data_IF_687195372775
#
_entry.id   IF_687195372775
#
_cell.length_a   1.000
_cell.length_b   1.000
_cell.length_c   1.000
_cell.angle_alpha   90.00
_cell.angle_beta   90.00
_cell.angle_gamma   90.00
#
_symmetry.space_group_name_H-M   'P 1'
#
loop_
_entity.id
_entity.type
_entity.pdbx_description
1 polymer ?
#
# COMPACT_ATOMS: atom_id res chain seq x y z
N UNK A 1 2.00 -3.83 15.69
CA UNK A 1 3.14 -2.78 16.25
C UNK A 1 2.20 -1.14 16.07
N UNK A 2 2.69 -0.46 16.94
CA UNK A 2 2.41 1.00 17.06
C UNK A 2 2.29 1.83 15.43
N UNK A 3 1.32 2.35 15.12
CA UNK A 3 1.32 3.35 13.52
C UNK A 3 1.68 4.48 14.16
N UNK A 4 2.48 4.85 12.98
CA UNK A 4 2.15 6.60 12.90
C UNK A 4 1.88 7.31 11.66
N UNK A 5 0.90 8.11 11.57
CA UNK A 5 0.66 8.19 10.00
C UNK A 5 0.86 10.26 9.64
N UNK A 6 1.60 10.24 8.56
CA UNK A 6 1.71 11.47 7.91
C UNK A 6 0.55 11.47 7.10
N UNK A 7 0.40 12.77 6.84
CA UNK A 7 -0.62 13.18 5.66
C UNK A 7 -1.77 14.46 6.00
N UNK A 8 -1.97 14.80 4.69
CA UNK A 8 -3.27 16.22 4.55
C UNK A 8 -4.62 15.70 4.67
N UNK A 9 -5.23 16.83 5.56
CA UNK A 9 -6.76 16.62 4.74
C UNK A 9 -6.96 18.14 4.55
N UNK A 10 -8.09 18.57 3.87
CA UNK A 10 -8.91 19.87 3.87
C UNK A 10 -10.01 20.27 5.32
N UNK A 11 -10.37 21.06 5.63
CA UNK A 11 -11.30 21.42 6.82
C UNK A 11 -12.48 20.64 6.64
N UNK A 12 -12.56 19.86 5.38
CA UNK A 12 -14.29 19.35 4.84
C UNK A 12 -14.02 17.79 5.41
N UNK A 13 -12.93 17.32 5.84
CA UNK A 13 -12.63 16.26 6.56
C UNK A 13 -13.11 15.52 7.54
N UNK A 14 -14.07 14.84 8.03
CA UNK A 14 -15.39 14.12 9.18
C UNK A 14 -14.31 14.15 10.54
N UNK A 15 -14.37 14.46 11.94
CA UNK A 15 -13.63 14.39 12.99
C UNK A 15 -13.85 12.89 13.35
N UNK A 16 -14.98 11.94 12.69
CA UNK A 16 -15.25 10.82 13.20
C UNK A 16 -14.06 10.32 12.50
N UNK A 17 -13.64 10.15 11.23
CA UNK A 17 -12.43 9.32 10.71
C UNK A 17 -11.16 9.57 11.62
N UNK A 18 -11.20 11.01 12.01
CA UNK A 18 -9.65 10.93 12.84
C UNK A 18 -9.74 10.01 14.08
N UNK A 19 -11.78 10.17 14.85
CA UNK A 19 -11.69 9.25 15.80
C UNK A 19 -11.70 7.73 15.61
N UNK A 20 -11.74 7.19 14.75
CA UNK A 20 -11.62 5.93 14.51
C UNK A 20 -10.22 5.70 13.77
N UNK A 21 -9.68 6.45 13.64
CA UNK A 21 -8.09 5.94 13.47
C UNK A 21 -6.86 5.96 14.91
N UNK A 22 -7.59 7.25 15.68
CA UNK A 22 -6.97 6.96 16.92
C UNK A 22 -7.80 5.57 18.18
N UNK A 23 -9.08 5.27 17.88
CA UNK A 23 -9.91 4.43 18.41
C UNK A 23 -9.09 2.48 18.18
N UNK A 24 -8.49 2.92 16.67
CA UNK A 24 -7.47 1.32 15.86
C UNK A 24 -6.03 1.98 16.86
N UNK A 25 -5.75 2.62 17.36
CA UNK A 25 -4.28 2.74 17.97
C UNK A 25 -3.24 3.58 16.79
N UNK A 26 -3.87 4.51 16.14
CA UNK A 26 -3.38 4.94 14.64
C UNK A 26 -2.51 6.18 15.79
N UNK A 27 -1.58 6.66 15.85
CA UNK A 27 -0.85 8.10 16.19
C UNK A 27 -0.88 9.21 14.82
N UNK A 28 -2.25 9.74 15.07
CA UNK A 28 -2.48 10.94 14.42
C UNK A 28 -2.18 11.97 14.47
N UNK A 29 -1.15 12.41 15.12
CA UNK A 29 -0.10 13.32 15.53
C UNK A 29 0.32 14.26 13.76
N UNK A 30 0.83 13.47 12.84
CA UNK A 30 1.13 13.73 11.80
C UNK A 30 -0.11 14.16 10.10
N UNK A 31 -1.31 14.05 10.74
CA UNK A 31 -2.10 14.30 9.99
C UNK A 31 -2.82 15.76 10.30
N UNK A 32 -1.67 16.79 9.10
CA UNK A 32 -2.58 18.44 8.56
C UNK A 32 -3.67 18.70 8.05
N UNK A 33 -4.25 19.19 9.18
CA UNK A 33 -5.71 19.83 8.65
C UNK A 33 -5.61 21.40 7.74
N UNK A 34 -5.51 21.34 6.51
CA UNK A 34 -5.13 22.34 5.62
C UNK A 34 -6.42 23.56 5.84
N UNK A 35 -6.70 24.63 6.35
CA UNK A 35 -7.10 26.03 6.92
C UNK A 35 -7.86 26.27 5.30
N UNK A 36 -9.09 26.32 5.19
CA UNK A 36 -9.49 26.63 3.27
C UNK A 36 -9.40 25.61 2.43
N UNK A 37 -8.69 24.64 2.89
CA UNK A 37 -8.33 23.31 1.44
C UNK A 37 -9.55 22.33 1.81
N UNK A 38 -9.52 21.73 0.85
CA UNK A 38 -10.42 20.33 0.75
C UNK A 38 -9.88 18.86 0.58
N UNK A 39 -10.37 18.26 1.06
CA UNK A 39 -9.63 16.97 0.74
C UNK A 39 -9.40 16.31 -0.31
N UNK A 40 -8.60 15.52 -0.49
CA UNK A 40 -8.22 14.58 -1.70
C UNK A 40 -9.34 13.72 -1.87
N UNK A 41 -10.20 13.74 -3.18
CA UNK A 41 -10.90 13.23 -3.81
C UNK A 41 -10.76 12.28 -5.26
N UNK A 42 -10.95 11.10 -4.97
CA UNK A 42 -11.21 10.10 -6.38
C UNK A 42 -12.40 9.52 -6.27
N UNK A 43 -13.21 9.49 -7.60
CA UNK A 43 -14.22 8.74 -8.06
C UNK A 43 -14.10 7.68 -9.53
N UNK A 44 -14.16 6.79 -8.76
CA UNK A 44 -13.99 5.83 -10.14
C UNK A 44 -15.31 4.75 -9.78
N UNK A 45 -15.51 3.81 -11.29
CA UNK A 45 -16.45 2.98 -11.59
C UNK A 45 -15.84 1.41 -11.34
N UNK A 46 -15.95 0.68 -11.39
CA UNK A 46 -15.31 -0.69 -11.65
C UNK A 46 -16.45 -1.58 -12.74
N UNK A 47 -16.16 -2.30 -13.42
CA UNK A 47 -16.38 -2.77 -14.51
C UNK A 47 -16.53 -3.81 -13.82
N UNK A 48 -17.96 -5.15 -14.24
CA UNK A 48 -18.49 -6.13 -14.08
C UNK A 48 -16.95 -7.09 -13.17
N UNK A 49 -16.35 -7.36 -13.95
CA UNK A 49 -15.18 -8.39 -13.29
C UNK A 49 -14.85 -8.11 -11.81
N UNK A 50 -15.23 -6.96 -11.35
CA UNK A 50 -14.27 -6.43 -10.34
C UNK A 50 -12.65 -6.19 -10.22
N UNK A 51 -11.90 -6.40 -11.34
CA UNK A 51 -10.89 -5.74 -10.84
C UNK A 51 -10.72 -4.77 -11.70
N UNK A 52 -11.25 -4.47 -13.29
CA UNK A 52 -10.59 -3.46 -14.09
C UNK A 52 -11.68 -2.20 -13.25
N UNK A 53 -10.86 -0.98 -13.32
CA UNK A 53 -11.73 0.28 -13.19
C UNK A 53 -11.81 1.47 -14.30
N UNK A 54 -12.41 2.11 -14.35
CA UNK A 54 -12.40 3.76 -14.73
C UNK A 54 -12.42 4.93 -13.71
N UNK A 55 -11.28 5.57 -13.93
CA UNK A 55 -11.23 6.94 -13.23
C UNK A 55 -12.27 7.83 -13.67
N UNK A 56 -13.03 8.37 -13.02
CA UNK A 56 -14.47 9.60 -13.71
C UNK A 56 -13.79 10.70 -12.97
N UNK A 57 -13.20 10.99 -11.86
CA UNK A 57 -12.58 12.05 -11.25
C UNK A 57 -11.60 11.84 -10.42
N UNK A 58 -10.66 13.04 -10.13
CA UNK A 58 -9.52 13.37 -9.55
C UNK A 58 -9.12 14.35 -9.12
N UNK A 59 -9.51 15.11 -7.79
CA UNK A 59 -8.80 16.30 -7.36
C UNK A 59 -7.77 16.48 -6.29
N UNK A 60 -6.61 16.31 -6.29
CA UNK A 60 -5.84 16.36 -5.50
C UNK A 60 -5.55 17.57 -4.20
N UNK A 61 -6.69 18.40 -4.37
CA UNK A 61 -7.31 19.40 -3.35
C UNK A 61 -5.62 19.67 -2.29
N UNK A 62 -5.36 19.62 -1.38
CA UNK A 62 -4.72 19.79 -0.39
C UNK A 62 -3.15 18.94 -0.61
N UNK A 63 -3.63 18.17 -1.27
CA UNK A 63 -2.45 17.13 -1.75
C UNK A 63 -1.35 17.47 -2.50
N UNK A 64 -2.31 18.43 -3.70
CA UNK A 64 -1.12 18.90 -4.87
C UNK A 64 -0.33 20.03 -4.38
N UNK A 65 -0.35 20.48 -3.27
CA UNK A 65 0.78 21.29 -2.59
C UNK A 65 1.63 21.05 -0.80
N UNK A 66 1.16 19.25 -0.78
CA UNK A 66 1.60 19.14 0.83
C UNK A 66 3.20 19.21 0.57
N UNK A 67 3.15 19.36 1.65
CA UNK A 67 4.65 19.30 2.19
C UNK A 67 4.92 18.79 3.63
N UNK A 68 5.44 17.57 3.67
CA UNK A 68 5.26 16.34 4.77
C UNK A 68 6.14 17.19 5.45
N UNK A 69 5.98 17.39 7.18
CA UNK A 69 6.81 17.57 8.27
C UNK A 69 7.18 16.38 9.56
N UNK A 70 7.99 16.08 9.30
CA UNK A 70 8.41 14.59 10.17
C UNK A 70 8.41 15.42 11.61
N UNK A 71 8.13 14.72 12.75
CA UNK A 71 8.06 15.42 13.97
C UNK A 71 9.43 14.21 14.53
N UNK A 72 9.77 14.23 15.56
CA UNK A 72 10.84 13.94 16.06
C UNK A 72 10.61 11.91 16.50
N UNK A 73 9.35 11.38 16.47
CA UNK A 73 8.80 10.12 16.84
C UNK A 73 8.44 9.94 15.39
N UNK A 74 8.04 10.73 14.36
CA UNK A 74 7.48 9.92 12.90
C UNK A 74 9.39 10.11 12.21
N UNK A 75 10.27 10.58 12.69
CA UNK A 75 11.46 10.53 11.86
C UNK A 75 12.33 9.32 12.17
N UNK A 76 12.00 8.75 13.59
CA UNK A 76 12.33 7.58 14.26
C UNK A 76 11.54 6.12 14.13
N UNK A 77 11.55 5.72 12.55
CA UNK A 77 10.69 4.64 12.32
C UNK A 77 11.26 3.90 11.64
N UNK A 78 11.33 2.37 11.93
CA UNK A 78 12.01 1.32 11.21
C UNK A 78 11.54 0.68 9.95
N UNK A 79 10.31 1.16 10.09
CA UNK A 79 9.67 0.53 8.77
C UNK A 79 8.81 1.64 8.34
N UNK A 80 8.87 1.91 7.12
CA UNK A 80 8.73 3.18 6.38
C UNK A 80 7.25 2.56 5.04
N UNK A 81 6.43 2.78 5.76
CA UNK A 81 5.36 2.60 4.05
C UNK A 81 4.84 4.22 3.28
N UNK A 82 5.58 4.42 2.28
CA UNK A 82 5.45 5.73 1.48
C UNK A 82 4.18 5.12 0.37
N UNK A 83 2.83 5.32 0.64
CA UNK A 83 1.54 5.29 0.25
C UNK A 83 1.40 5.96 -0.82
N UNK A 84 0.52 5.81 -1.36
CA UNK A 84 0.49 6.15 -2.69
C UNK A 84 -0.14 7.73 -2.85
N UNK A 85 1.17 8.81 -2.98
CA UNK A 85 1.28 9.77 -2.82
C UNK A 85 2.26 10.31 -4.40
N UNK A 86 2.40 11.72 -4.69
CA UNK A 86 3.63 12.37 -6.06
C UNK A 86 4.87 11.58 -5.12
N UNK A 87 5.42 10.86 -6.16
CA UNK A 87 7.10 10.66 -5.90
C UNK A 87 7.61 11.75 -5.08
N UNK A 88 7.77 12.88 -5.41
CA UNK A 88 8.02 14.16 -4.65
C UNK A 88 7.72 14.48 -3.53
N UNK A 89 6.99 14.20 -2.88
CA UNK A 89 6.28 13.90 -1.14
C UNK A 89 6.76 12.60 -1.35
N UNK A 90 6.91 11.82 -1.41
CA UNK A 90 7.55 9.91 -0.66
C UNK A 90 8.82 9.83 -0.58
N UNK A 91 10.16 10.89 -1.81
CA UNK A 91 11.32 11.71 -1.89
C UNK A 91 11.10 12.51 -0.43
N UNK A 92 10.50 13.66 -0.03
CA UNK A 92 10.62 14.49 1.41
C UNK A 92 10.64 13.33 2.28
N UNK A 93 9.34 12.81 2.39
CA UNK A 93 9.07 11.97 3.49
C UNK A 93 9.88 10.87 3.86
N UNK A 94 10.82 10.09 3.02
CA UNK A 94 11.98 9.35 2.64
C UNK A 94 13.54 10.33 3.03
N UNK A 95 13.41 11.72 3.10
CA UNK A 95 14.58 12.23 2.92
C UNK A 95 14.62 12.72 4.68
N UNK A 96 13.58 12.74 4.87
CA UNK A 96 13.11 13.30 6.76
C UNK A 96 13.58 12.04 7.63
N UNK A 97 13.16 10.86 6.99
CA UNK A 97 12.97 9.57 8.42
C UNK A 97 14.41 8.94 8.22
N UNK A 98 14.75 9.48 9.48
CA UNK A 98 16.89 8.94 9.61
C UNK A 98 17.14 7.11 9.96
N UNK A 99 15.83 7.02 10.51
CA UNK A 99 16.26 5.25 11.27
C UNK A 99 15.39 4.01 10.27
N UNK A 100 14.50 4.51 9.14
CA UNK A 100 14.18 3.56 8.42
C UNK A 100 15.22 2.34 7.83
N UNK A 101 15.05 1.42 8.85
CA UNK A 101 15.50 -0.13 7.92
C UNK A 101 14.91 -0.80 6.66
N UNK A 102 13.20 -0.37 6.58
CA UNK A 102 12.72 -0.97 5.90
C UNK A 102 11.68 -0.15 5.20
N UNK A 103 12.28 0.07 3.97
CA UNK A 103 11.32 1.44 2.83
C UNK A 103 10.58 0.80 2.28
N UNK A 104 9.18 0.72 1.76
CA UNK A 104 8.40 -0.03 0.59
C UNK A 104 7.24 1.66 0.28
N UNK A 105 7.52 1.33 -0.99
CA UNK A 105 6.61 2.57 -1.28
C UNK A 105 5.40 1.99 -2.32
N UNK A 106 4.47 2.41 -2.48
CA UNK A 106 3.22 2.35 -3.64
C UNK A 106 3.39 3.27 -4.87
N UNK A 107 2.55 3.50 -5.76
CA UNK A 107 2.74 4.08 -6.82
C UNK A 107 1.44 4.25 -7.63
N UNK A 108 0.70 4.76 -8.56
CA UNK A 108 -0.05 4.55 -9.52
C UNK A 108 0.05 5.29 -10.96
N UNK A 109 -0.72 4.88 -11.96
CA UNK A 109 -0.83 5.34 -12.95
C UNK A 109 -0.49 6.80 -13.37
N UNK A 110 -1.31 7.96 -12.44
CA UNK A 110 -0.86 9.20 -12.66
C UNK A 110 0.47 9.81 -12.73
N UNK A 111 1.32 8.78 -11.86
CA UNK A 111 2.80 9.23 -11.27
C UNK A 111 3.72 8.53 -11.59
N UNK A 112 3.39 7.61 -12.74
CA UNK A 112 4.09 6.67 -13.48
C UNK A 112 4.22 7.52 -15.07
N UNK A 113 2.72 8.43 -15.34
CA UNK A 113 2.34 9.14 -16.74
C UNK A 113 3.59 10.41 -16.13
N UNK A 114 2.92 11.39 -15.25
CA UNK A 114 3.66 12.42 -15.11
C UNK A 114 4.62 13.09 -14.18
N UNK A 115 5.38 11.89 -13.77
CA UNK A 115 6.36 13.02 -12.41
C UNK A 115 7.52 10.93 -12.66
N UNK A 116 7.52 10.94 -14.10
CA UNK A 116 8.43 9.46 -14.01
C UNK A 116 9.87 9.86 -13.95
N UNK A 117 10.38 11.02 -13.81
CA UNK A 117 11.94 10.99 -13.25
C UNK A 117 12.04 10.84 -11.72
N UNK A 118 11.09 11.90 -11.06
CA UNK A 118 10.40 11.69 -9.33
C UNK A 118 10.83 9.79 -8.92
N UNK A 119 9.88 9.67 -9.67
CA UNK A 119 9.62 8.41 -9.61
C UNK A 119 10.53 7.56 -9.54
N UNK A 120 11.96 7.75 -11.29
CA UNK A 120 12.85 6.59 -10.87
C UNK A 120 14.09 7.21 -10.21
N UNK A 121 13.87 8.04 -9.44
CA UNK A 121 14.93 8.83 -8.54
C UNK A 121 14.10 7.42 -7.01
N UNK A 122 13.08 8.03 -6.91
CA UNK A 122 12.27 6.71 -5.42
C UNK A 122 12.84 5.70 -5.40
N UNK A 123 12.60 5.09 -7.07
CA UNK A 123 13.22 3.39 -6.99
C UNK A 123 14.67 3.10 -6.75
N UNK A 124 15.73 3.67 -6.98
CA UNK A 124 16.79 3.84 -6.58
C UNK A 124 17.15 3.64 -4.66
N UNK A 125 15.86 4.49 -4.03
CA UNK A 125 16.43 5.05 -2.37
C UNK A 125 15.49 4.06 -1.97
N UNK A 126 14.56 3.10 -2.38
CA UNK A 126 13.84 2.23 -1.48
C UNK A 126 13.97 0.97 -1.99
N UNK A 127 13.65 0.01 -0.74
CA UNK A 127 13.68 -1.22 -0.61
C UNK A 127 12.82 -2.29 -0.90
N UNK A 128 11.62 -2.08 -1.51
CA UNK A 128 10.29 -2.10 -1.83
C UNK A 128 9.52 -1.49 -2.53
N UNK A 129 8.69 -2.11 -4.12
CA UNK A 129 8.05 -1.61 -4.51
C UNK A 129 6.64 -2.35 -4.86
N UNK A 130 5.50 -1.83 -4.58
CA UNK A 130 4.17 -2.65 -4.05
C UNK A 130 3.32 -2.17 -5.44
N UNK A 131 3.09 -2.79 -6.40
CA UNK A 131 2.27 -2.18 -7.39
C UNK A 131 1.34 -2.90 -7.90
N UNK A 132 0.27 -2.54 -8.83
CA UNK A 132 -0.94 -3.59 -9.53
C UNK A 132 0.15 -4.00 -10.86
N UNK A 133 -0.96 -4.84 -11.57
CA UNK A 133 -0.24 -5.46 -12.42
C UNK A 133 0.11 -4.59 -13.97
N UNK A 134 -1.14 -3.25 -14.10
CA UNK A 134 -1.30 -2.25 -15.19
C UNK A 134 -0.67 -1.55 -14.84
N UNK A 135 -0.22 -0.99 -13.39
CA UNK A 135 0.90 -0.06 -13.02
C UNK A 135 2.56 -0.69 -13.58
N UNK A 136 2.39 -2.14 -13.02
CA UNK A 136 3.82 -3.02 -13.63
C UNK A 136 3.91 -2.68 -14.99
N UNK A 137 2.95 -2.99 -16.06
CA UNK A 137 3.07 -2.99 -17.46
C UNK A 137 3.62 -1.89 -18.03
N UNK A 138 2.92 -0.49 -17.67
CA UNK A 138 3.12 0.90 -17.71
C UNK A 138 4.63 1.10 -17.34
N UNK A 139 4.58 0.79 -16.02
CA UNK A 139 6.06 1.21 -15.47
C UNK A 139 7.18 0.70 -16.51
N UNK A 140 6.90 -0.31 -16.41
CA UNK A 140 7.96 -1.31 -17.23
C UNK A 140 8.25 -1.62 -18.63
N UNK A 141 7.30 -0.49 -19.43
CA UNK A 141 6.62 -0.68 -20.58
C UNK A 141 7.03 -1.77 -21.12
N UNK A 142 6.68 -2.60 -21.09
CA UNK A 142 6.10 -4.54 -20.84
C UNK A 142 5.24 -5.57 -20.63
N UNK A 143 4.17 -6.27 -21.26
CA UNK A 143 2.98 -6.43 -21.12
C UNK A 143 3.17 -8.21 -20.43
N UNK A 144 4.75 -8.65 -20.37
CA UNK A 144 5.04 -9.61 -19.53
C UNK A 144 5.17 -9.46 -18.39
N UNK A 145 4.15 -10.18 -16.92
CA UNK A 145 4.30 -9.11 -15.84
C UNK A 145 5.76 -10.22 -15.14
N UNK A 146 6.56 -11.33 -15.72
CA UNK A 146 7.25 -11.58 -15.79
C UNK A 146 8.62 -10.65 -15.78
N UNK A 147 8.31 -10.22 -17.30
CA UNK A 147 9.97 -9.52 -17.35
C UNK A 147 9.44 -7.79 -16.87
N UNK A 148 8.35 -7.66 -16.43
CA UNK A 148 8.50 -6.37 -15.86
C UNK A 148 8.46 -6.70 -14.24
N UNK A 149 8.44 -7.17 -13.29
CA UNK A 149 8.60 -7.37 -12.68
C UNK A 149 10.45 -7.33 -12.19
N UNK A 150 11.11 -8.25 -13.19
CA UNK A 150 12.78 -8.20 -13.43
C UNK A 150 13.19 -6.87 -13.41
N UNK A 151 12.85 -6.18 -14.61
CA UNK A 151 12.95 -5.35 -15.35
C UNK A 151 12.81 -3.66 -14.16
N UNK A 152 12.07 -3.48 -13.06
CA UNK A 152 11.22 -2.88 -12.04
C UNK A 152 12.60 -3.00 -11.15
N UNK A 153 12.61 -4.13 -10.64
CA UNK A 153 13.41 -4.59 -9.63
C UNK A 153 14.93 -3.94 -10.45
N UNK A 154 15.35 -3.79 -11.41
CA UNK A 154 16.27 -3.65 -11.93
C UNK A 154 16.49 -1.62 -12.21
N UNK A 155 15.43 -1.45 -11.49
CA UNK A 155 15.50 0.29 -11.38
C UNK A 155 15.83 0.94 -10.02
N UNK A 156 16.05 -0.26 -9.12
CA UNK A 156 16.65 -0.15 -7.91
C UNK A 156 16.28 -0.64 -6.83
N UNK A 157 14.20 -1.11 -6.43
CA UNK A 157 14.55 -1.55 -5.35
C UNK A 157 14.83 -3.20 -5.56
N UNK A 158 14.92 -3.68 -4.10
CA UNK A 158 15.40 -5.06 -3.54
C UNK A 158 14.23 -6.00 -3.92
N UNK A 159 13.03 -5.97 -3.88
CA UNK A 159 11.97 -6.33 -3.97
C UNK A 159 10.82 -5.53 -4.67
N UNK A 160 9.81 -6.41 -5.61
CA UNK A 160 9.00 -6.04 -5.64
C UNK A 160 7.75 -7.27 -5.56
N UNK A 161 6.73 -6.36 -5.79
CA UNK A 161 5.58 -7.14 -5.44
C UNK A 161 4.31 -6.61 -6.29
N UNK A 162 4.14 -7.49 -7.20
CA UNK A 162 3.08 -7.23 -8.47
C UNK A 162 1.49 -7.76 -7.87
N UNK A 163 0.79 -7.02 -7.69
CA UNK A 163 -1.12 -7.55 -7.03
C UNK A 163 -1.37 -7.53 -8.50
N UNK A 164 -2.32 -8.59 -8.33
CA UNK A 164 -2.87 -8.72 -9.87
C UNK A 164 -4.36 -9.25 -9.31
N UNK A 165 -5.06 -8.43 -8.72
CA UNK A 165 -6.57 -8.73 -8.14
C UNK A 165 -7.01 -10.04 -7.71
N UNK A 166 -7.97 -10.49 -8.01
CA UNK A 166 -8.46 -11.91 -8.01
C UNK A 166 -7.43 -13.31 -8.27
N UNK A 167 -6.09 -12.67 -9.19
CA UNK A 167 -5.24 -13.58 -8.96
C UNK A 167 -4.36 -13.46 -8.52
N UNK A 168 -4.40 -13.09 -7.23
CA UNK A 168 -3.06 -13.06 -6.17
C UNK A 168 -2.18 -12.25 -6.34
N UNK A 169 -0.73 -12.78 -5.75
CA UNK A 169 0.53 -11.59 -5.94
C UNK A 169 1.48 -12.27 -7.09
N UNK A 170 2.28 -11.54 -7.22
CA UNK A 170 3.94 -11.87 -7.49
C UNK A 170 4.85 -11.37 -6.81
N UNK A 171 6.13 -12.22 -6.74
CA UNK A 171 7.19 -10.96 -5.96
C UNK A 171 8.09 -11.38 -6.82
N UNK A 172 9.51 -10.47 -6.26
CA UNK A 172 10.31 -10.53 -7.60
C UNK A 172 11.44 -10.52 -6.90
N UNK A 173 12.69 -11.19 -6.65
CA UNK A 173 13.79 -9.96 -5.83
C UNK A 173 15.10 -10.86 -6.40
N UNK A 174 16.68 -10.62 -5.58
CA UNK A 174 17.58 -11.20 -6.63
C UNK A 174 17.21 -12.40 -6.92
N UNK A 175 17.12 -13.22 -5.87
CA UNK A 175 17.27 -14.87 -5.86
C UNK A 175 15.94 -15.58 -5.75
N UNK A 176 14.83 -14.75 -6.12
CA UNK A 176 13.59 -15.53 -5.43
C UNK A 176 12.66 -14.62 -6.36
N UNK A 177 11.72 -15.42 -7.09
CA UNK A 177 10.34 -15.23 -7.71
C UNK A 177 9.04 -16.09 -7.36
N UNK A 178 8.09 -15.96 -6.59
CA UNK A 178 7.05 -16.44 -6.53
C UNK A 178 5.59 -16.08 -6.38
N UNK A 179 5.07 -17.09 -6.45
CA UNK A 179 3.50 -16.69 -6.84
C UNK A 179 2.99 -17.07 -5.49
N UNK A 180 1.89 -16.15 -5.31
CA UNK A 180 0.69 -16.14 -3.80
C UNK A 180 -0.46 -16.10 -4.38
N UNK A 181 -1.42 -17.22 -4.55
CA UNK A 181 -2.91 -16.87 -5.28
C UNK A 181 -3.38 -16.00 -4.26
N UNK A 182 -4.33 -15.52 -4.82
CA UNK A 182 -5.49 -14.59 -4.07
C UNK A 182 -6.52 -15.47 -3.07
N UNK A 183 -6.98 -14.90 -1.37
CA UNK A 183 -7.27 -15.65 -0.82
C UNK A 183 -9.22 -15.92 -1.39
N UNK A 184 -10.37 -17.10 -2.03
CA UNK A 184 -10.77 -17.26 -2.14
C UNK A 184 -12.01 -16.48 -1.67
N UNK A 185 -12.83 -15.70 -2.25
CA UNK A 185 -14.00 -14.58 -1.60
C UNK A 185 -15.11 -14.85 -2.66
N UNK A 186 -15.95 -15.55 -1.78
CA UNK A 186 -17.29 -15.39 -2.44
C UNK A 186 -18.09 -14.52 -2.94
N UNK A 187 -18.06 -13.32 -2.24
CA UNK A 187 -19.07 -12.34 -2.43
C UNK A 187 -18.03 -10.90 -2.22
N UNK A 188 -17.46 -10.26 -3.50
CA UNK A 188 -16.78 -9.05 -3.42
C UNK A 188 -17.75 -8.25 -3.85
N UNK A 189 -17.80 -6.79 -2.74
CA UNK A 189 -18.72 -5.78 -2.41
C UNK A 189 -17.97 -4.44 -3.05
N UNK A 190 -17.02 -4.23 -2.57
CA UNK A 190 -16.23 -3.17 -3.30
C UNK A 190 -14.85 -3.36 -3.03
N UNK A 191 -13.98 -3.29 -4.22
CA UNK A 191 -12.37 -3.84 -4.00
C UNK A 191 -11.33 -2.67 -4.02
N UNK A 192 -11.90 -1.41 -3.73
CA UNK A 192 -11.28 0.02 -3.39
C UNK A 192 -10.98 -0.09 -1.78
N UNK A 193 -9.40 0.44 -1.84
CA UNK A 193 -8.19 -0.18 -0.57
C UNK A 193 -8.00 -1.32 -0.53
N UNK A 194 -8.27 -2.42 -1.51
CA UNK A 194 -7.86 -3.84 -1.65
C UNK A 194 -6.51 -3.85 -1.30
N UNK A 195 -5.64 -2.61 -2.26
CA UNK A 195 -4.17 -2.73 -2.46
C UNK A 195 -3.80 -1.90 -1.41
N UNK A 196 -4.31 -1.30 -0.72
CA UNK A 196 -3.82 -0.18 0.38
C UNK A 196 -3.87 -1.27 1.96
N UNK A 197 -4.62 -1.90 2.21
CA UNK A 197 -4.83 -3.35 2.84
C UNK A 197 -3.97 -4.01 2.88
N UNK A 198 -4.00 -4.77 1.52
CA UNK A 198 -2.87 -5.96 1.35
C UNK A 198 -1.10 -4.65 2.00
N UNK A 199 -1.23 -3.88 1.30
CA UNK A 199 0.24 -3.27 1.81
C UNK A 199 0.44 -3.15 3.07
N UNK A 200 -0.54 -2.38 3.98
CA UNK A 200 -1.09 -2.40 5.22
C UNK A 200 -0.83 -3.25 6.28
N UNK A 201 -1.29 -5.19 5.70
CA UNK A 201 -1.10 -6.18 6.11
C UNK A 201 -0.02 -6.67 6.17
N UNK A 202 0.44 -6.56 5.14
CA UNK A 202 2.55 -6.79 4.88
C UNK A 202 3.05 -6.37 6.00
N UNK A 203 3.22 -4.80 5.47
CA UNK A 203 3.98 -3.46 6.58
C UNK A 203 3.84 -3.77 8.29
N UNK A 204 2.44 -4.12 8.38
CA UNK A 204 2.15 -4.16 9.55
C UNK A 204 2.60 -5.54 10.07
N UNK A 205 2.85 -6.71 9.28
CA UNK A 205 3.12 -8.14 9.87
C UNK A 205 4.71 -8.14 10.00
N UNK A 206 5.24 -7.67 9.20
CA UNK A 206 7.14 -7.63 8.85
C UNK A 206 7.77 -6.39 10.64
N UNK A 207 6.73 -5.34 10.63
CA UNK A 207 6.77 -4.49 11.53
C UNK A 207 6.69 -5.26 13.38
N UNK A 208 5.58 -6.08 13.42
CA UNK A 208 5.47 -6.84 14.40
C UNK A 208 6.46 -7.77 14.09
N UNK A 209 6.88 -8.77 13.53
CA UNK A 209 8.39 -9.66 13.62
C UNK A 209 9.13 -8.71 13.73
N UNK A 210 9.71 -7.53 13.36
CA UNK A 210 10.76 -6.67 13.42
C UNK A 210 12.22 -6.95 12.33
N UNK A 211 11.47 -7.84 11.97
CA UNK A 211 12.49 -8.25 10.69
C UNK A 211 11.74 -8.62 9.21
N UNK A 212 12.91 -8.69 8.39
CA UNK A 212 12.26 -8.78 6.78
C UNK A 212 12.93 -9.21 5.59
N UNK A 213 13.48 -10.61 6.62
CA UNK A 213 14.36 -11.72 5.87
C UNK A 213 13.32 -12.20 4.89
N UNK A 214 13.60 -13.26 3.78
CA UNK A 214 13.04 -13.91 2.62
C UNK A 214 11.99 -14.73 3.57
N UNK A 215 12.09 -15.49 4.49
CA UNK A 215 10.87 -15.90 4.95
C UNK A 215 10.07 -15.02 5.60
N UNK A 216 9.99 -13.77 6.61
CA UNK A 216 9.51 -12.74 6.94
C UNK A 216 8.40 -12.28 6.05
N UNK A 217 9.39 -11.55 4.65
CA UNK A 217 8.68 -11.35 3.51
C UNK A 217 7.36 -11.93 2.95
N UNK A 218 8.01 -13.12 2.85
CA UNK A 218 6.53 -14.42 2.23
C UNK A 218 5.58 -14.97 3.13
N UNK A 219 5.69 -14.67 4.59
CA UNK A 219 4.81 -14.26 5.69
C UNK A 219 3.78 -13.55 5.61
N UNK A 220 5.06 -12.28 5.14
CA UNK A 220 4.18 -10.52 5.22
C UNK A 220 3.21 -10.56 3.59
N UNK A 221 3.44 -11.46 2.95
CA UNK A 221 2.81 -11.25 1.54
C UNK A 221 1.35 -12.01 1.53
N UNK A 222 1.76 -13.33 2.55
CA UNK A 222 0.26 -14.04 2.90
C UNK A 222 -0.58 -13.11 3.81
N UNK A 223 0.14 -12.43 4.63
CA UNK A 223 -0.81 -11.29 6.09
C UNK A 223 -1.31 -10.03 5.02
N UNK A 224 -0.53 -9.81 3.93
CA UNK A 224 -1.52 -8.79 3.21
C UNK A 224 -2.56 -9.40 2.57
N UNK A 225 -2.46 -10.27 1.63
CA UNK A 225 -3.04 -11.09 0.96
C UNK A 225 -4.73 -11.32 1.59
N UNK A 226 -4.50 -11.76 3.01
CA UNK A 226 -5.53 -12.02 3.61
C UNK A 226 -5.81 -10.84 3.74
N UNK A 227 -5.29 -9.72 4.68
CA UNK A 227 -5.82 -8.65 5.05
C UNK A 227 -6.89 -7.79 3.99
N UNK A 228 -6.25 -7.96 2.58
CA UNK A 228 -7.21 -7.69 1.05
C UNK A 228 -8.37 -8.04 1.24
N UNK A 229 -8.31 -9.47 1.39
CA UNK A 229 -9.75 -9.94 1.39
C UNK A 229 -10.66 -9.97 2.09
N UNK A 230 -10.36 -9.05 3.58
CA UNK A 230 -11.28 -8.28 4.22
C UNK A 230 -11.97 -7.41 3.60
N UNK A 231 -11.37 -6.75 3.02
CA UNK A 231 -11.85 -5.57 2.08
C UNK A 231 -12.72 -5.31 1.33
N UNK A 232 -12.47 -6.43 0.64
CA UNK A 232 -13.33 -6.42 -0.89
C UNK A 232 -14.65 -7.42 -0.38
N UNK A 233 -14.99 -7.33 1.07
CA UNK A 233 -16.41 -7.98 1.58
C UNK A 233 -16.96 -7.06 1.76
N UNK A 234 -17.00 -5.92 2.36
CA UNK A 234 -17.77 -4.86 2.78
C UNK A 234 -17.30 -3.53 1.84
N UNK A 235 -18.38 -2.75 1.98
CA UNK A 235 -18.10 -1.52 1.46
C UNK A 235 -17.42 -0.48 2.64
N UNK A 236 -15.98 0.10 1.71
CA UNK A 236 -15.50 1.54 2.20
C UNK A 236 -14.59 0.70 3.89
N UNK A 237 -14.69 1.06 4.85
CA UNK A 237 -13.92 0.18 6.14
C UNK A 237 -14.68 -0.61 6.83
N UNK A 238 -15.77 -0.95 6.13
CA UNK A 238 -17.19 -1.25 7.17
C UNK A 238 -17.09 -2.84 7.60
N UNK A 239 -15.96 -3.58 7.07
CA UNK A 239 -15.13 -4.80 7.11
C UNK A 239 -13.99 -4.66 8.11
N UNK A 240 -13.28 -3.51 7.50
CA UNK A 240 -12.35 -3.19 8.13
C UNK A 240 -12.38 -2.98 10.17
N UNK A 241 -13.22 -2.27 10.30
CA UNK A 241 -13.67 -1.51 11.30
C UNK A 241 -14.13 -2.63 12.48
N UNK A 242 -14.55 -3.96 11.81
CA UNK A 242 -14.45 -5.14 13.04
C UNK A 242 -13.41 -6.03 12.91
N UNK A 243 -12.71 -5.65 12.08
CA UNK A 243 -11.21 -6.95 12.62
C UNK A 243 -10.24 -6.77 13.32
N UNK A 244 -9.99 -7.97 13.91
CA UNK A 244 -9.35 -8.04 15.03
C UNK A 244 -8.33 -8.58 14.48
N UNK A 245 -6.87 -8.72 15.41
CA UNK A 245 -5.91 -9.22 14.79
C UNK A 245 -6.14 -11.16 14.55
N UNK A 246 -7.11 -11.37 15.99
CA UNK A 246 -7.77 -12.86 15.98
C UNK A 246 -7.95 -13.75 14.94
N UNK A 247 -9.26 -12.79 13.87
CA UNK A 247 -9.57 -12.55 12.87
C UNK A 247 -8.54 -12.95 11.70
N UNK A 248 -8.03 -12.26 11.44
CA UNK A 248 -6.76 -12.27 10.60
C UNK A 248 -5.86 -13.26 10.82
N UNK A 249 -5.59 -13.93 11.91
CA UNK A 249 -4.81 -15.03 12.61
C UNK A 249 -5.36 -16.39 12.27
N UNK A 250 -6.73 -16.21 12.07
CA UNK A 250 -8.00 -17.50 11.74
C UNK A 250 -7.53 -17.81 10.54
N UNK A 251 -8.20 -16.66 9.84
CA UNK A 251 -8.09 -16.59 8.09
C UNK A 251 -6.77 -16.60 7.60
N UNK A 252 -5.53 -16.21 8.21
CA UNK A 252 -3.77 -17.23 7.58
C UNK A 252 -3.99 -17.99 8.02
N UNK A 253 -4.18 -18.71 9.12
CA UNK A 253 -4.47 -20.40 9.18
C UNK A 253 -4.79 -21.43 7.70
N UNK A 254 -6.13 -20.93 7.97
CA UNK A 254 -6.86 -21.18 6.81
C UNK A 254 -6.43 -21.47 5.25
N UNK A 255 -6.12 -20.23 4.79
CA UNK A 255 -4.98 -19.97 4.10
C UNK A 255 -4.05 -20.56 3.91
N UNK A 256 -2.91 -21.06 4.62
CA UNK A 256 -1.84 -21.64 4.82
C UNK A 256 -2.25 -23.11 4.43
N UNK A 257 -3.73 -23.36 5.08
CA UNK A 257 -4.26 -24.60 4.86
C UNK A 257 -4.11 -25.20 3.28
N UNK A 258 -5.01 -24.00 2.78
CA UNK A 258 -4.90 -24.19 1.33
C UNK A 258 -4.22 -24.07 0.77
N UNK A 259 -2.69 -23.95 0.92
CA UNK A 259 -1.41 -23.90 -0.06
C UNK A 259 -0.38 -25.04 0.38
N UNK A 260 -0.99 -25.43 1.08
CA UNK A 260 -0.11 -27.14 1.51
C UNK A 260 -0.29 -28.15 1.20
N UNK A 261 0.62 -28.57 0.04
CA UNK A 261 0.12 -30.38 -0.34
C UNK A 261 0.46 -31.30 0.76
#
# INVERSE_FOLDING_TARGET
SPVRMIGAVGEDWPEEHTALLERKGIDTSGLQIIPGGKTFRWRGRYLPNMNDRETIEVHLNVLDEFQPKLGPTHQDCRFLFLGNASPAVQLDVLNQAKNAELTVADTMDLWINIQRDELNELLTKIDGLVLNDAEAKLLAEDENLVRAGHAIRAMGPKFVVIKKGEHGAMFFSEHEMYVMPAFPTEKVLDPTGAGDSFAGGMMGHLASLGRFDPQALKEALAYGTVTASFTVEDFSLGRLEKLDRSLVDQRFKEYRQMLTF
#
